data_IF_585950339331
#
_entry.id   IF_585950339331
#
_cell.length_a   1.000
_cell.length_b   1.000
_cell.length_c   1.000
_cell.angle_alpha   90.00
_cell.angle_beta   90.00
_cell.angle_gamma   90.00
#
_symmetry.space_group_name_H-M   'P 1'
#
loop_
_entity.id
_entity.type
_entity.pdbx_description
1 polymer ?
#
# COMPACT_ATOMS: atom_id res chain seq x y z
N UNK A 1 32.55 28.58 54.09
CA UNK A 1 32.54 27.06 53.95
C UNK A 1 31.15 27.22 53.16
N UNK A 2 30.73 26.79 51.65
CA UNK A 2 29.69 26.87 50.89
C UNK A 2 30.26 25.50 49.92
N UNK A 3 29.24 24.84 50.52
CA UNK A 3 28.72 23.78 49.69
C UNK A 3 28.00 23.64 48.69
N UNK A 4 28.05 24.17 47.29
CA UNK A 4 26.69 23.72 46.92
C UNK A 4 26.69 22.61 45.78
N UNK A 5 25.71 21.98 46.06
CA UNK A 5 25.38 20.54 45.72
C UNK A 5 24.88 20.90 44.15
N UNK A 6 26.02 20.78 43.16
CA UNK A 6 25.97 20.75 41.81
C UNK A 6 24.67 19.38 41.79
N UNK A 7 23.35 19.45 41.62
CA UNK A 7 22.35 18.31 40.96
C UNK A 7 23.11 18.09 39.66
N UNK A 8 23.54 16.74 39.47
CA UNK A 8 23.41 15.83 38.27
C UNK A 8 22.05 15.97 37.08
N UNK A 9 21.47 16.70 36.45
CA UNK A 9 20.73 16.90 35.49
C UNK A 9 21.21 15.34 34.61
N UNK A 10 20.75 14.30 35.07
CA UNK A 10 20.15 12.94 34.10
C UNK A 10 19.77 13.76 32.82
N UNK A 11 19.98 14.44 31.81
CA UNK A 11 19.10 14.61 30.73
C UNK A 11 18.97 13.20 29.90
N UNK A 12 18.33 12.75 30.34
CA UNK A 12 17.85 11.08 29.39
C UNK A 12 18.19 11.75 27.57
N UNK A 13 19.31 11.38 27.20
CA UNK A 13 19.63 11.64 26.34
C UNK A 13 19.13 10.28 25.42
N UNK A 14 18.38 11.01 24.75
CA UNK A 14 17.11 10.92 23.43
C UNK A 14 18.44 9.85 22.96
N UNK A 15 18.51 8.25 23.08
CA UNK A 15 18.76 6.62 22.47
C UNK A 15 18.47 7.36 20.70
N UNK A 16 19.66 7.15 20.03
CA UNK A 16 19.84 7.55 18.40
C UNK A 16 18.08 6.78 18.04
N UNK A 17 17.82 7.92 17.36
CA UNK A 17 16.57 8.57 16.56
C UNK A 17 16.10 7.19 15.98
N UNK A 18 17.33 6.24 15.50
CA UNK A 18 16.96 5.44 14.65
C UNK A 18 17.13 4.03 15.04
N UNK A 19 17.51 3.94 16.52
CA UNK A 19 16.80 2.79 17.30
C UNK A 19 15.76 2.41 17.38
N UNK A 20 15.41 0.95 16.75
CA UNK A 20 13.93 0.23 16.73
C UNK A 20 13.03 0.87 17.73
N UNK A 21 11.80 0.91 16.51
CA UNK A 21 10.47 0.79 17.16
C UNK A 21 10.51 0.13 18.16
N UNK A 22 9.72 0.38 19.69
CA UNK A 22 9.39 -0.91 20.71
C UNK A 22 8.49 -1.87 20.26
N UNK A 23 8.17 -2.73 21.00
CA UNK A 23 7.02 -4.00 20.63
C UNK A 23 5.58 -2.77 20.31
N UNK A 24 5.38 -3.07 19.20
CA UNK A 24 4.49 -1.87 19.42
C UNK A 24 3.43 -2.80 19.27
N UNK A 25 2.22 -2.90 20.28
CA UNK A 25 1.29 -4.02 20.48
C UNK A 25 0.23 -3.54 19.51
N UNK A 26 0.09 -2.49 18.78
CA UNK A 26 -1.21 -2.17 17.73
C UNK A 26 -0.70 -1.71 16.52
N UNK A 27 -1.33 -1.79 15.27
CA UNK A 27 -0.67 -1.24 14.26
C UNK A 27 -0.22 0.20 14.14
N UNK A 28 -1.64 1.13 14.93
CA UNK A 28 -1.44 2.69 15.25
C UNK A 28 -0.49 2.95 15.89
N UNK A 29 0.15 2.38 16.65
CA UNK A 29 1.43 2.60 17.29
C UNK A 29 2.69 2.76 16.45
N UNK A 30 2.57 1.60 15.60
CA UNK A 30 3.55 1.55 14.50
C UNK A 30 3.55 2.83 13.61
N UNK A 31 2.19 3.29 12.87
CA UNK A 31 1.93 4.14 12.38
C UNK A 31 2.23 5.86 12.44
N UNK A 32 2.53 5.69 14.20
CA UNK A 32 2.43 6.94 14.91
C UNK A 32 4.02 7.09 14.92
N UNK A 33 4.90 5.46 14.99
CA UNK A 33 6.67 5.79 15.05
C UNK A 33 7.22 6.24 13.80
N UNK A 34 6.51 5.36 12.98
CA UNK A 34 7.50 5.65 12.15
C UNK A 34 7.12 7.13 11.42
N UNK A 35 5.82 7.84 11.53
CA UNK A 35 5.59 9.50 11.17
C UNK A 35 7.19 10.30 12.24
N UNK A 36 7.09 10.00 13.63
CA UNK A 36 8.43 10.28 13.83
C UNK A 36 10.01 10.46 13.54
N UNK A 37 9.69 9.26 13.10
CA UNK A 37 10.84 9.23 12.28
C UNK A 37 11.65 9.92 11.64
N UNK A 38 13.04 10.91 12.28
CA UNK A 38 13.68 12.04 10.99
C UNK A 38 13.82 12.08 9.41
N UNK A 39 13.31 12.84 8.51
CA UNK A 39 13.43 12.62 7.24
C UNK A 39 15.09 13.19 6.55
N UNK A 40 15.75 12.37 6.06
CA UNK A 40 16.76 12.25 5.20
C UNK A 40 16.71 13.63 4.07
N UNK A 41 17.53 14.51 4.27
CA UNK A 41 17.76 15.80 2.88
C UNK A 41 18.41 14.64 1.62
N UNK A 42 18.25 15.53 0.61
CA UNK A 42 19.01 14.87 -0.16
C UNK A 42 20.63 14.59 -0.82
N UNK A 43 21.28 15.47 0.38
CA UNK A 43 22.95 15.00 0.41
C UNK A 43 22.73 13.76 1.76
N UNK A 44 22.22 13.89 2.70
CA UNK A 44 22.18 12.71 3.40
C UNK A 44 21.88 11.47 2.36
N UNK A 45 20.77 11.22 2.06
CA UNK A 45 20.33 10.17 0.72
C UNK A 45 21.69 9.66 -0.04
N UNK A 46 22.37 10.59 -0.81
CA UNK A 46 23.63 10.33 -1.79
C UNK A 46 24.57 9.72 -0.82
N UNK A 47 24.91 10.45 0.47
CA UNK A 47 25.71 9.92 1.07
C UNK A 47 25.80 8.45 1.67
N UNK A 48 24.87 8.52 2.11
CA UNK A 48 23.79 7.08 2.95
C UNK A 48 24.08 6.24 1.22
N UNK A 49 23.64 6.72 0.01
CA UNK A 49 23.89 5.44 -0.81
C UNK A 49 24.98 5.21 -1.59
N UNK A 50 25.49 6.24 -1.10
CA UNK A 50 27.35 5.90 -1.58
C UNK A 50 27.70 4.76 -0.36
N UNK A 51 27.74 4.94 0.49
CA UNK A 51 28.29 3.93 1.49
C UNK A 51 27.44 2.78 1.63
N UNK A 52 26.52 2.74 1.02
CA UNK A 52 25.93 1.23 1.13
C UNK A 52 26.34 0.36 -0.29
N UNK A 53 26.04 1.17 -1.91
CA UNK A 53 26.67 0.78 -2.34
C UNK A 53 28.50 0.39 -2.73
N UNK A 54 28.77 1.58 -2.25
CA UNK A 54 30.59 1.23 -2.63
C UNK A 54 31.34 0.38 -0.86
N UNK A 55 30.83 0.39 -0.31
CA UNK A 55 30.86 -0.73 1.12
C UNK A 55 30.37 -1.63 1.52
N UNK A 56 28.67 -1.47 0.88
CA UNK A 56 27.80 -2.16 1.61
C UNK A 56 27.19 -2.10 2.89
N UNK A 57 27.26 -1.05 3.75
CA UNK A 57 26.98 -0.62 4.60
C UNK A 57 25.10 -0.59 4.98
N UNK A 58 25.36 -1.76 6.12
CA UNK A 58 23.91 -2.31 6.00
C UNK A 58 23.16 -0.92 7.25
N UNK A 59 23.82 -0.50 7.99
CA UNK A 59 23.38 0.91 8.81
C UNK A 59 22.69 1.72 7.95
N UNK A 60 23.64 2.11 6.41
CA UNK A 60 22.92 3.27 5.82
C UNK A 60 21.68 2.65 4.89
N UNK A 61 22.03 1.50 5.01
CA UNK A 61 20.51 0.88 4.37
C UNK A 61 19.29 1.17 5.13
N UNK A 62 19.77 0.85 6.73
CA UNK A 62 18.47 0.45 7.60
C UNK A 62 18.13 2.42 7.50
N UNK A 63 18.79 3.13 7.87
CA UNK A 63 18.59 5.03 7.93
C UNK A 63 17.65 4.90 6.43
N UNK A 64 17.94 4.58 5.29
CA UNK A 64 17.42 5.14 4.40
C UNK A 64 16.24 4.41 4.18
N UNK A 65 15.87 3.38 4.47
CA UNK A 65 14.40 2.33 4.73
C UNK A 65 13.58 2.98 5.81
N UNK A 66 14.24 3.28 7.12
CA UNK A 66 13.53 4.08 8.47
C UNK A 66 12.86 4.96 7.81
N UNK A 67 13.98 6.34 7.75
CA UNK A 67 13.24 7.56 6.75
C UNK A 67 12.13 7.40 5.79
N UNK A 68 11.90 6.63 5.43
CA UNK A 68 11.07 6.60 4.33
C UNK A 68 9.90 5.71 4.64
N UNK A 69 9.51 4.78 5.75
CA UNK A 69 8.25 4.19 6.19
C UNK A 69 7.59 4.81 5.96
N UNK A 70 7.14 6.10 6.22
CA UNK A 70 5.98 7.13 6.65
C UNK A 70 5.48 7.08 4.57
N UNK A 71 6.05 7.18 3.61
CA UNK A 71 5.80 6.86 2.43
C UNK A 71 5.13 5.57 2.38
N UNK A 72 5.65 4.13 2.68
CA UNK A 72 4.62 3.06 2.42
C UNK A 72 3.30 3.07 3.12
N UNK A 73 3.43 3.55 4.62
CA UNK A 73 2.23 4.16 4.84
C UNK A 73 1.18 5.06 4.21
N UNK A 74 1.62 5.95 3.65
CA UNK A 74 0.58 7.08 2.98
C UNK A 74 0.56 6.29 1.47
N UNK A 75 1.51 5.51 0.78
CA UNK A 75 0.77 4.48 -0.35
C UNK A 75 0.16 3.25 -0.13
N UNK A 76 0.44 2.37 0.96
CA UNK A 76 -0.99 1.44 1.04
C UNK A 76 -1.91 2.13 1.59
N UNK A 77 -2.42 2.74 2.17
CA UNK A 77 -3.90 3.21 2.16
C UNK A 77 -4.72 3.37 0.69
N UNK A 78 -3.84 3.70 -0.33
CA UNK A 78 -4.83 3.51 -1.44
C UNK A 78 -5.47 1.95 -1.60
N UNK A 79 -4.59 0.97 -0.96
CA UNK A 79 -5.37 -0.06 -1.08
C UNK A 79 -6.14 -0.76 0.26
N UNK A 80 -6.94 -0.01 0.63
CA UNK A 80 -7.56 -0.49 1.69
C UNK A 80 -8.69 -1.02 1.12
N UNK A 81 -9.43 -0.82 -0.10
CA UNK A 81 -10.36 -0.99 -0.71
C UNK A 81 -10.79 -2.55 -1.28
N UNK A 82 -9.52 -3.36 -1.19
CA UNK A 82 -9.57 -4.63 -1.67
C UNK A 82 -9.73 -5.87 -0.67
N UNK A 83 -10.17 -5.05 1.11
CA UNK A 83 -10.46 -5.90 1.82
C UNK A 83 -9.27 -6.66 2.69
N UNK A 84 -8.02 -6.18 2.66
CA UNK A 84 -6.96 -6.70 3.02
C UNK A 84 -6.37 -6.25 4.15
N UNK A 85 -5.53 -7.07 5.38
CA UNK A 85 -5.38 -6.06 6.64
C UNK A 85 -4.48 -5.05 6.10
N UNK A 86 -4.71 -3.83 6.75
CA UNK A 86 -3.78 -2.35 6.60
C UNK A 86 -2.16 -2.66 6.86
N UNK A 87 -1.68 -3.53 7.95
CA UNK A 87 -0.61 -4.06 8.14
C UNK A 87 0.07 -4.89 7.53
N UNK A 88 -0.91 -5.84 6.57
CA UNK A 88 -0.07 -6.69 5.58
C UNK A 88 0.33 -5.67 4.14
N UNK A 89 -0.59 -4.71 3.72
CA UNK A 89 -0.10 -3.88 2.74
C UNK A 89 0.73 -3.19 2.92
N UNK A 90 1.54 -2.63 4.52
CA UNK A 90 2.29 -2.04 4.45
C UNK A 90 3.46 -2.29 4.65
N UNK A 91 3.25 -4.10 4.96
CA UNK A 91 4.91 -5.10 5.37
C UNK A 91 5.12 -5.43 3.30
N UNK A 92 4.62 -5.75 2.97
CA UNK A 92 4.85 -5.59 1.74
C UNK A 92 4.86 -4.45 0.97
N UNK A 93 4.48 -3.53 1.36
CA UNK A 93 5.42 -2.18 0.75
C UNK A 93 6.64 -2.08 1.08
N UNK A 94 6.82 -2.46 2.72
CA UNK A 94 8.13 -2.12 2.71
C UNK A 94 8.94 -3.29 2.58
N UNK A 95 8.86 -4.58 2.39
CA UNK A 95 9.39 -5.37 1.68
C UNK A 95 9.97 -4.42 -0.25
N UNK A 96 8.84 -3.85 -0.67
CA UNK A 96 9.36 -3.28 -1.81
C UNK A 96 10.28 -1.75 -1.41
N UNK A 97 10.07 -1.16 -0.72
CA UNK A 97 11.19 -0.03 -0.03
C UNK A 97 12.40 -0.52 0.15
N UNK A 98 12.67 -1.88 0.66
CA UNK A 98 13.95 -2.28 0.64
C UNK A 98 14.63 -3.17 -0.43
N UNK A 99 13.66 -3.73 -1.50
CA UNK A 99 13.95 -3.66 -2.85
C UNK A 99 14.50 -2.72 -3.68
N UNK A 100 14.29 -1.41 -3.51
CA UNK A 100 14.38 0.18 -4.02
C UNK A 100 15.60 0.20 -3.55
N UNK A 101 15.77 0.30 -2.23
CA UNK A 101 17.32 0.94 -1.27
C UNK A 101 18.28 -0.18 -1.71
N UNK A 102 18.15 -1.43 -2.02
CA UNK A 102 18.93 -2.37 -2.60
C UNK A 102 20.06 -2.02 -4.35
N UNK A 103 18.88 -1.65 -4.81
CA UNK A 103 18.92 -1.16 -6.55
C UNK A 103 19.11 0.50 -6.78
N UNK A 104 19.07 1.53 -5.56
CA UNK A 104 19.01 3.00 -5.56
C UNK A 104 20.23 3.08 -5.68
N UNK A 105 20.18 4.06 -7.36
CA UNK A 105 22.01 4.70 -7.39
C UNK A 105 21.96 5.75 -7.08
N UNK A 106 22.38 6.22 -6.51
CA UNK A 106 22.86 7.84 -5.66
C UNK A 106 23.09 9.11 -6.63
N UNK A 107 23.92 8.45 -7.67
CA UNK A 107 24.55 9.15 -8.95
C UNK A 107 23.62 9.82 -9.89
N UNK A 108 22.45 9.17 -10.09
CA UNK A 108 21.63 9.91 -10.45
C UNK A 108 20.59 10.93 -10.55
N UNK A 109 20.90 11.66 -9.12
CA UNK A 109 20.38 12.99 -8.87
C UNK A 109 19.11 12.77 -8.52
N UNK A 110 18.19 11.62 -8.59
CA UNK A 110 16.95 11.50 -8.21
C UNK A 110 16.71 11.23 -6.67
N UNK A 111 15.43 11.78 -6.25
CA UNK A 111 15.10 10.96 -4.60
C UNK A 111 14.72 10.11 -4.42
N UNK A 112 15.15 9.48 -3.52
CA UNK A 112 15.05 7.87 -3.31
C UNK A 112 13.52 7.93 -3.38
N UNK A 113 12.48 8.55 -2.84
CA UNK A 113 11.06 8.65 -2.89
C UNK A 113 10.63 8.43 -4.11
N UNK A 114 11.21 8.95 -5.15
CA UNK A 114 10.57 9.26 -6.74
C UNK A 114 10.76 7.47 -6.95
N UNK A 115 11.94 6.72 -6.92
CA UNK A 115 12.83 5.76 -7.25
C UNK A 115 11.56 4.67 -6.54
N UNK A 116 11.50 4.57 -5.50
CA UNK A 116 10.87 3.66 -4.63
C UNK A 116 9.35 3.60 -4.94
N UNK A 117 8.80 4.37 -4.69
CA UNK A 117 7.19 4.37 -5.32
C UNK A 117 6.69 3.37 -5.92
N UNK A 118 7.49 3.03 -7.39
CA UNK A 118 7.37 1.95 -8.04
C UNK A 118 7.23 0.91 -7.58
N UNK A 119 8.79 0.54 -6.76
CA UNK A 119 8.89 -0.72 -6.05
C UNK A 119 8.00 -0.94 -5.21
N UNK A 120 7.33 -0.21 -3.87
CA UNK A 120 6.68 0.25 -3.02
C UNK A 120 5.22 -0.56 -4.24
N UNK A 121 4.48 0.25 -4.79
CA UNK A 121 3.32 -0.05 -5.26
C UNK A 121 3.57 -1.90 -6.28
N UNK A 122 4.57 -1.69 -6.79
CA UNK A 122 4.54 -3.59 -7.35
C UNK A 122 4.59 -4.88 -6.45
N UNK A 123 5.34 -4.23 -4.87
CA UNK A 123 5.17 -5.41 -4.18
C UNK A 123 3.85 -5.35 -3.60
N UNK A 124 2.92 -4.37 -3.11
CA UNK A 124 1.58 -4.54 -2.69
C UNK A 124 0.56 -4.97 -3.81
N UNK A 125 0.62 -4.52 -5.45
CA UNK A 125 -0.20 -5.00 -5.94
C UNK A 125 -0.44 -6.51 -6.48
N UNK A 126 1.57 -7.18 -6.36
CA UNK A 126 1.60 -8.25 -6.70
C UNK A 126 0.67 -9.09 -4.86
N UNK A 127 1.45 -8.47 -3.61
CA UNK A 127 0.06 -8.57 -2.87
C UNK A 127 -0.77 -9.09 -2.56
N UNK A 128 -1.67 -8.12 -3.46
CA UNK A 128 -3.04 -8.05 -3.48
C UNK A 128 -3.57 -9.20 -4.52
N UNK A 129 -2.96 -9.28 -5.76
CA UNK A 129 -3.37 -10.63 -7.29
C UNK A 129 -3.12 -11.45 -6.19
N UNK A 130 -2.39 -12.04 -5.54
CA UNK A 130 -1.85 -13.41 -5.07
C UNK A 130 -2.72 -13.75 -3.72
N UNK A 131 -3.35 -12.76 -2.61
CA UNK A 131 -4.14 -12.94 -1.67
C UNK A 131 -5.98 -12.62 -1.26
N UNK A 132 -6.20 -11.58 -2.30
CA UNK A 132 -7.28 -11.31 -2.99
C UNK A 132 -8.43 -11.96 -2.75
N UNK A 133 -8.36 -13.13 -2.93
CA UNK A 133 -9.08 -14.83 -3.17
C UNK A 133 -7.93 -15.76 -3.37
N UNK A 134 -8.92 -17.04 -2.55
CA UNK A 134 -8.28 -18.18 -2.48
C UNK A 134 -7.92 -18.92 -4.09
N UNK A 135 -8.76 -18.58 -4.93
CA UNK A 135 -8.59 -18.45 -6.67
C UNK A 135 -8.26 -17.52 -7.19
N UNK A 136 -6.98 -17.47 -7.58
CA UNK A 136 -6.32 -16.76 -8.65
C UNK A 136 -6.97 -16.04 -10.01
N UNK A 137 -7.13 -14.75 -10.01
CA UNK A 137 -7.91 -14.28 -10.74
C UNK A 137 -7.50 -13.03 -11.91
N UNK A 138 -6.40 -12.92 -11.61
CA UNK A 138 -5.51 -12.26 -12.78
C UNK A 138 -4.19 -12.22 -12.99
N UNK A 139 -4.17 -13.24 -13.89
CA UNK A 139 -2.94 -14.22 -14.34
C UNK A 139 -1.76 -13.60 -15.39
N UNK A 140 -3.02 -13.32 -15.91
CA UNK A 140 -2.09 -12.59 -17.32
C UNK A 140 -1.89 -10.66 -17.28
N UNK A 141 -1.52 -10.04 -18.41
CA UNK A 141 -0.92 -8.73 -18.35
C UNK A 141 -2.58 -7.76 -18.62
N UNK A 142 -3.79 -8.23 -19.42
CA UNK A 142 -4.40 -7.57 -19.51
C UNK A 142 -5.75 -7.96 -18.12
N UNK A 143 -5.44 -9.26 -17.83
CA UNK A 143 -6.36 -9.26 -16.44
C UNK A 143 -5.60 -8.15 -15.15
N UNK A 144 -4.61 -8.41 -14.89
CA UNK A 144 -3.75 -7.37 -13.96
C UNK A 144 -4.42 -6.17 -14.38
N UNK A 145 -4.36 -5.81 -15.66
CA UNK A 145 -4.47 -4.29 -15.61
C UNK A 145 -6.28 -4.20 -15.36
N UNK A 146 -7.07 -4.74 -15.98
CA UNK A 146 -8.39 -5.07 -15.27
C UNK A 146 -8.82 -4.88 -14.35
N UNK A 147 -8.08 -6.06 -13.24
CA UNK A 147 -8.16 -5.74 -11.77
C UNK A 147 -8.16 -4.83 -11.27
N UNK A 148 -7.52 -3.90 -11.22
CA UNK A 148 -6.81 -2.38 -10.71
C UNK A 148 -7.78 -1.57 -11.31
N UNK A 149 -8.09 -1.30 -12.59
CA UNK A 149 -8.76 -0.53 -12.98
C UNK A 149 -9.85 -0.23 -13.20
N UNK A 150 -10.78 -1.61 -13.44
CA UNK A 150 -12.35 -1.59 -14.12
C UNK A 150 -13.19 -1.06 -13.21
N UNK A 151 -12.78 -1.61 -11.34
CA UNK A 151 -13.71 -0.85 -10.85
C UNK A 151 -13.88 0.71 -10.69
N UNK A 152 -13.05 1.74 -10.91
CA UNK A 152 -12.57 3.20 -11.07
C UNK A 152 -13.46 3.30 -12.17
N UNK A 153 -13.14 2.33 -12.84
CA UNK A 153 -13.95 2.47 -14.99
C UNK A 153 -15.10 3.06 -14.77
N UNK A 154 -15.55 1.88 -14.23
CA UNK A 154 -17.28 1.75 -13.78
C UNK A 154 -18.03 2.61 -13.15
N UNK A 155 -17.21 2.87 -12.37
CA UNK A 155 -17.99 4.24 -11.14
C UNK A 155 -17.57 5.32 -11.91
N UNK A 156 -16.79 5.86 -12.94
CA UNK A 156 -16.77 6.93 -13.36
C UNK A 156 -17.50 7.31 -14.79
N UNK A 157 -17.57 5.84 -15.22
CA UNK A 157 -18.60 5.81 -16.32
C UNK A 157 -20.23 6.33 -15.94
N UNK A 158 -20.50 5.37 -14.63
CA UNK A 158 -21.89 5.53 -13.79
C UNK A 158 -21.80 6.83 -13.46
N UNK A 159 -21.21 7.73 -13.12
CA UNK A 159 -21.37 9.53 -13.30
C UNK A 159 -21.28 10.32 -14.07
N UNK A 160 -20.54 10.04 -15.00
CA UNK A 160 -20.63 10.68 -16.24
C UNK A 160 -21.82 10.62 -17.08
N UNK A 161 -22.55 9.40 -16.93
CA UNK A 161 -24.06 9.98 -17.63
C UNK A 161 -25.27 10.12 -17.03
N UNK A 162 -24.83 10.66 -15.81
CA UNK A 162 -25.95 12.04 -15.23
C UNK A 162 -27.17 10.85 -14.44
N UNK A 163 -27.39 11.08 -13.47
CA UNK A 163 -28.35 10.79 -12.89
C UNK A 163 -29.77 10.82 -13.58
N UNK A 164 -29.84 10.07 -14.61
CA UNK A 164 -31.34 10.23 -15.02
C UNK A 164 -32.16 9.19 -15.36
N UNK A 165 -32.52 8.22 -14.52
CA UNK A 165 -32.66 7.25 -14.25
C UNK A 165 -34.24 7.69 -13.20
N UNK A 166 -35.10 8.12 -13.52
CA UNK A 166 -36.36 8.07 -12.63
C UNK A 166 -37.19 6.84 -13.01
N UNK A 167 -36.45 6.05 -12.27
CA UNK A 167 -37.10 4.41 -12.25
C UNK A 167 -36.47 3.40 -11.54
N UNK A 168 -36.77 3.32 -10.42
CA UNK A 168 -36.72 2.49 -9.43
C UNK A 168 -35.33 0.88 -9.48
N UNK A 169 -34.24 1.34 -10.44
CA UNK A 169 -33.13 0.33 -10.79
C UNK A 169 -31.84 0.79 -9.94
N UNK A 170 -31.70 0.24 -8.67
CA UNK A 170 -30.49 0.57 -8.17
C UNK A 170 -29.61 -1.01 -8.19
N UNK A 171 -29.73 -1.20 -8.71
CA UNK A 171 -28.98 -3.20 -9.25
C UNK A 171 -28.25 -3.30 -10.70
N UNK A 172 -28.48 -2.57 -11.45
CA UNK A 172 -27.20 -3.04 -12.81
C UNK A 172 -25.89 -3.21 -12.38
N UNK A 173 -25.46 -4.10 -11.69
CA UNK A 173 -24.40 -4.34 -11.55
C UNK A 173 -23.42 -4.94 -12.43
N UNK A 174 -24.18 -5.37 -14.16
CA UNK A 174 -23.46 -5.52 -15.11
C UNK A 174 -22.90 -4.43 -15.99
N UNK A 175 -21.90 -4.37 -16.60
CA UNK A 175 -21.74 -3.31 -18.00
C UNK A 175 -22.66 -3.88 -19.33
N UNK A 176 -23.33 -2.61 -19.65
CA UNK A 176 -23.40 -2.87 -21.07
C UNK A 176 -22.08 -3.03 -22.15
N UNK A 177 -22.75 -3.63 -23.10
CA UNK A 177 -21.88 -3.96 -24.36
C UNK A 177 -21.31 -2.71 -24.76
N UNK A 178 -21.58 -1.57 -24.89
CA UNK A 178 -21.37 0.30 -25.34
C UNK A 178 -19.94 0.15 -23.89
N UNK A 179 -20.53 -0.05 -22.67
CA UNK A 179 -19.55 0.01 -21.87
C UNK A 179 -18.43 -0.72 -21.85
N UNK A 180 -18.71 -1.92 -21.99
CA UNK A 180 -17.27 -3.04 -22.34
C UNK A 180 -16.75 -2.64 -23.02
N UNK A 181 -17.23 -2.08 -23.98
CA UNK A 181 -16.01 -1.63 -25.67
C UNK A 181 -15.61 -0.64 -25.34
N UNK A 182 -16.15 0.34 -24.47
CA UNK A 182 -14.92 1.82 -24.12
C UNK A 182 -14.03 1.34 -22.79
N UNK A 183 -14.09 0.72 -22.21
CA UNK A 183 -13.25 -0.34 -21.28
C UNK A 183 -12.29 -0.83 -21.88
N UNK A 184 -12.66 -1.70 -23.16
CA UNK A 184 -11.65 -2.21 -23.78
C UNK A 184 -10.53 -1.52 -24.45
N UNK A 185 -10.99 -0.41 -25.04
CA UNK A 185 -10.35 0.54 -25.83
C UNK A 185 -9.60 1.09 -24.76
N UNK A 186 -9.92 1.68 -23.60
CA UNK A 186 -9.45 2.62 -23.27
C UNK A 186 -7.82 2.02 -22.22
N UNK A 187 -8.28 0.51 -21.89
CA UNK A 187 -7.07 -0.52 -21.07
C UNK A 187 -6.62 -1.09 -22.39
N UNK A 188 -6.80 -1.11 -23.54
CA UNK A 188 -6.27 -1.98 -24.66
C UNK A 188 -6.38 -3.18 -24.30
N UNK A 189 -7.64 -3.66 -24.42
CA UNK A 189 -7.76 -5.62 -23.83
C UNK A 189 -9.11 -5.62 -24.92
N UNK A 190 -9.28 -7.29 -25.15
CA UNK A 190 -10.14 -7.61 -25.36
C UNK A 190 -11.80 -7.42 -24.54
N UNK A 191 -12.45 -6.92 -25.65
CA UNK A 191 -14.16 -6.94 -24.86
C UNK A 191 -14.31 -8.36 -23.88
N UNK A 192 -13.89 -9.26 -24.68
CA UNK A 192 -14.08 -10.64 -24.04
C UNK A 192 -13.60 -10.82 -22.01
N UNK A 193 -12.21 -10.13 -22.62
CA UNK A 193 -11.28 -10.02 -21.10
C UNK A 193 -12.11 -9.19 -19.95
N UNK A 194 -12.77 -8.31 -20.63
CA UNK A 194 -13.41 -7.44 -19.82
C UNK A 194 -14.72 -8.33 -19.45
N UNK A 195 -15.62 -8.90 -19.70
CA UNK A 195 -16.71 -9.83 -19.44
C UNK A 195 -16.21 -10.47 -18.30
N UNK A 196 -15.56 -11.15 -18.86
CA UNK A 196 -14.67 -12.17 -17.93
C UNK A 196 -14.39 -11.85 -16.65
N UNK A 197 -13.72 -10.86 -16.68
CA UNK A 197 -13.56 -9.98 -15.42
C UNK A 197 -13.93 -9.29 -14.56
N UNK A 198 -15.27 -8.78 -15.51
CA UNK A 198 -16.20 -7.96 -14.19
C UNK A 198 -17.11 -9.58 -13.89
N UNK A 199 -17.38 -10.69 -14.53
CA UNK A 199 -18.01 -12.21 -13.63
C UNK A 199 -17.15 -12.26 -12.66
N UNK A 200 -15.53 -12.47 -13.04
CA UNK A 200 -14.89 -13.05 -11.66
C UNK A 200 -14.89 -11.71 -10.46
N UNK A 201 -14.91 -10.70 -10.44
CA UNK A 201 -14.73 -9.52 -9.64
C UNK A 201 -16.26 -9.86 -8.70
N UNK A 202 -17.08 -10.23 -9.81
CA UNK A 202 -18.83 -9.87 -8.88
C UNK A 202 -19.09 -10.84 -8.10
N UNK A 203 -18.62 -12.26 -8.49
CA UNK A 203 -18.59 -13.53 -7.45
C UNK A 203 -18.05 -13.07 -6.10
N UNK A 204 -18.32 -14.24 -4.85
CA UNK A 204 -17.47 -14.30 -3.78
C UNK A 204 -17.53 -15.48 -3.38
N UNK A 205 -16.56 -15.82 -3.04
CA UNK A 205 -16.03 -17.35 -1.88
C UNK A 205 -17.00 -17.50 -0.94
N UNK A 206 -17.11 -18.33 -1.19
CA UNK A 206 -18.36 -19.19 -0.16
C UNK A 206 -18.00 -20.42 0.47
N UNK A 207 -17.92 -19.58 2.30
CA UNK A 207 -17.57 -21.10 2.97
C UNK A 207 -18.74 -22.21 3.01
N UNK A 208 -18.30 -23.12 3.45
CA UNK A 208 -18.82 -24.32 3.31
C UNK A 208 -19.12 -24.97 4.50
N UNK A 209 -18.72 -23.97 5.64
CA UNK A 209 -19.38 -23.84 7.51
C UNK A 209 -20.75 -23.17 6.79
N UNK A 210 -21.59 -24.16 7.64
CA UNK A 210 -22.76 -23.04 8.21
C UNK A 210 -22.00 -22.02 9.13
N UNK A 211 -22.44 -20.69 8.57
CA UNK A 211 -22.64 -19.85 9.81
C UNK A 211 -23.41 -19.89 10.96
N UNK A 212 -23.01 -20.56 11.90
CA UNK A 212 -23.86 -20.97 13.26
C UNK A 212 -24.34 -19.27 13.20
N UNK A 213 -25.68 -19.04 13.01
CA UNK A 213 -26.42 -17.84 13.63
C UNK A 213 -26.28 -17.40 14.82
N UNK A 214 -25.14 -17.13 15.46
CA UNK A 214 -25.19 -16.32 16.85
C UNK A 214 -26.20 -15.59 16.82
N UNK A 215 -27.17 -15.73 17.39
CA UNK A 215 -28.19 -14.58 17.24
C UNK A 215 -28.03 -14.46 18.57
N UNK A 216 -27.37 -13.74 19.24
CA UNK A 216 -27.44 -13.20 20.55
C UNK A 216 -25.99 -12.26 20.53
N UNK A 217 -26.49 -10.72 20.72
CA UNK A 217 -27.53 -10.12 21.54
C UNK A 217 -27.18 -8.65 21.00
N UNK A 218 -27.97 -7.92 20.29
CA UNK A 218 -28.57 -6.16 19.92
C UNK A 218 -28.85 -5.53 20.89
N UNK A 219 -28.24 -5.53 22.44
CA UNK A 219 -28.92 -4.53 22.90
C UNK A 219 -27.55 -3.47 23.46
N UNK A 220 -27.91 -2.01 23.13
CA UNK A 220 -26.96 -0.69 23.71
C UNK A 220 -26.07 -0.69 23.89
#
# INVERSE_FOLDING_TARGET
MNAQVAGHANALALRDPWSLVPSLGNLDAYIAAVNRLPMLSQAEETALGRRLRDEGDVQAAGRLVLSHLRLVVSVSRQYLGYGLPHGDLIQEGNVGLMKAVKRFDPEQGVRLVSYALHWIKAEIHEYILRNWRLVKVATTKAQRKLFFNLRSLKASLKNAQGADGSDGETYRSTLTPAEVARVARELSVKPDDVIEMETRLAGGDVALEPQADDGEESFA
#
